data_IF_573222758065
#
_entry.id   IF_573222758065
#
_cell.length_a   1.000
_cell.length_b   1.000
_cell.length_c   1.000
_cell.angle_alpha   90.00
_cell.angle_beta   90.00
_cell.angle_gamma   90.00
#
_symmetry.space_group_name_H-M   'P 1'
#
loop_
_entity.id
_entity.type
_entity.pdbx_description
1 polymer ?
#
# COMPACT_ATOMS: atom_id res chain seq x y z
N UNK A 1 -0.31 26.85 35.20
CA UNK A 1 0.75 25.86 34.27
C UNK A 1 2.04 26.87 33.95
N UNK A 2 3.37 26.76 33.99
CA UNK A 2 4.21 27.43 33.92
C UNK A 2 4.17 27.78 31.90
N UNK A 3 4.60 28.56 31.42
CA UNK A 3 5.21 28.88 30.26
C UNK A 3 6.10 27.62 29.29
N UNK A 4 6.76 27.27 29.73
CA UNK A 4 8.18 26.06 29.95
C UNK A 4 7.14 24.94 29.55
N UNK A 5 6.03 24.61 30.93
CA UNK A 5 5.41 23.40 30.40
C UNK A 5 4.22 23.40 29.41
N UNK A 6 4.18 24.24 29.10
CA UNK A 6 3.07 24.52 27.84
C UNK A 6 3.82 24.66 26.68
N UNK A 7 4.97 24.96 26.45
CA UNK A 7 6.22 24.76 25.21
C UNK A 7 6.15 22.86 24.86
N UNK A 8 6.50 22.66 26.25
CA UNK A 8 7.16 20.96 26.08
C UNK A 8 6.14 20.38 25.70
N UNK A 9 4.62 20.78 26.42
CA UNK A 9 3.55 19.72 25.56
C UNK A 9 3.35 19.93 24.10
N UNK A 10 3.30 21.42 23.80
CA UNK A 10 3.13 21.65 22.26
C UNK A 10 4.10 21.04 21.40
N UNK A 11 5.52 20.86 21.62
CA UNK A 11 6.70 20.09 21.22
C UNK A 11 6.66 18.55 20.75
N UNK A 12 6.12 18.47 22.22
CA UNK A 12 5.54 16.96 22.29
C UNK A 12 4.52 16.52 21.09
N UNK A 13 3.41 17.21 21.33
CA UNK A 13 2.76 16.94 20.59
C UNK A 13 3.02 17.19 19.01
N UNK A 14 3.84 18.30 19.06
CA UNK A 14 3.84 18.19 17.39
C UNK A 14 4.37 17.33 16.86
N UNK A 15 5.60 16.64 17.78
CA UNK A 15 6.41 15.31 17.23
C UNK A 15 5.99 14.48 16.95
N UNK A 16 5.34 14.01 18.04
CA UNK A 16 3.66 12.44 17.73
C UNK A 16 3.02 12.57 16.93
N UNK A 17 2.69 13.78 16.42
CA UNK A 17 1.15 13.91 14.93
C UNK A 17 2.52 13.90 13.96
N UNK A 18 3.77 14.23 13.71
CA UNK A 18 4.60 14.55 12.56
C UNK A 18 4.65 12.75 12.54
N UNK A 19 5.51 12.43 13.54
CA UNK A 19 5.95 10.76 13.53
C UNK A 19 4.62 9.68 12.83
N UNK A 20 3.09 9.99 13.51
CA UNK A 20 2.18 9.34 13.19
C UNK A 20 1.85 9.42 11.81
N UNK A 21 1.83 10.74 11.08
CA UNK A 21 1.64 10.91 9.78
C UNK A 21 2.86 10.05 8.94
N UNK A 22 3.80 10.03 9.41
CA UNK A 22 4.82 9.04 8.46
C UNK A 22 4.26 7.76 8.59
N UNK A 23 3.74 7.36 9.55
CA UNK A 23 3.39 5.77 9.37
C UNK A 23 2.37 5.43 9.11
N UNK A 24 1.28 6.43 8.71
CA UNK A 24 -0.23 6.48 8.20
C UNK A 24 -0.36 5.95 7.04
N UNK A 25 0.79 6.41 5.89
CA UNK A 25 0.37 6.31 4.32
C UNK A 25 1.11 5.33 3.69
N UNK A 26 1.59 4.09 5.01
CA UNK A 26 2.98 3.22 3.94
C UNK A 26 3.47 3.78 3.68
N UNK A 27 4.13 4.76 3.53
CA UNK A 27 5.38 5.28 3.04
C UNK A 27 6.94 4.89 3.99
N UNK A 28 7.89 3.99 3.25
CA UNK A 28 9.04 3.87 3.72
C UNK A 28 9.62 4.83 3.43
N UNK A 29 10.98 5.48 4.69
CA UNK A 29 11.67 6.24 4.27
C UNK A 29 12.93 5.21 3.50
N UNK A 30 13.33 5.58 2.38
CA UNK A 30 14.69 5.04 1.70
C UNK A 30 15.57 5.93 2.33
N UNK A 31 16.79 5.71 3.14
CA UNK A 31 17.86 6.18 3.43
C UNK A 31 19.06 5.19 2.53
N UNK A 32 18.82 5.70 1.19
CA UNK A 32 20.26 5.61 0.05
C UNK A 32 19.93 5.53 -1.05
N UNK A 33 20.99 5.14 -1.86
CA UNK A 33 20.73 5.20 -3.72
C UNK A 33 19.59 5.10 -3.86
N UNK A 34 18.39 5.81 -4.51
CA UNK A 34 17.50 5.84 -4.79
C UNK A 34 17.34 6.69 -6.18
N UNK A 35 16.77 6.08 -7.35
CA UNK A 35 16.36 6.83 -8.39
C UNK A 35 15.20 8.18 -8.37
N UNK A 36 15.64 8.80 -8.92
CA UNK A 36 14.61 10.41 -8.71
C UNK A 36 13.51 10.66 -9.52
N UNK A 37 12.19 9.81 -8.74
CA UNK A 37 11.34 10.64 -10.00
C UNK A 37 11.00 11.85 -9.74
N UNK A 38 10.98 12.02 -11.36
CA UNK A 38 10.59 13.21 -11.44
C UNK A 38 8.65 13.86 -10.92
N UNK A 39 9.05 14.61 -10.35
CA UNK A 39 7.44 14.90 -9.65
C UNK A 39 6.87 14.21 -8.86
N UNK A 40 7.56 13.10 -7.89
CA UNK A 40 6.88 12.19 -7.41
C UNK A 40 5.71 11.71 -7.84
N UNK A 41 5.26 11.38 -9.00
CA UNK A 41 4.23 11.01 -9.83
C UNK A 41 4.44 9.75 -9.51
N UNK A 42 4.94 8.65 -8.56
CA UNK A 42 5.09 7.04 -8.23
C UNK A 42 3.79 6.54 -8.09
N UNK A 43 3.05 5.64 -8.48
CA UNK A 43 2.02 4.72 -8.45
C UNK A 43 2.49 3.05 -8.81
N UNK A 44 2.09 2.36 -7.88
CA UNK A 44 2.10 1.06 -7.59
C UNK A 44 1.30 0.58 -9.00
N UNK A 45 0.89 0.00 -9.58
CA UNK A 45 0.23 -0.70 -10.52
C UNK A 45 -0.16 -2.04 -10.37
N UNK A 46 -1.18 -2.46 -10.89
CA UNK A 46 -1.10 -4.43 -11.02
C UNK A 46 -0.01 -4.77 -12.18
N UNK A 47 0.82 -5.97 -11.92
CA UNK A 47 1.96 -5.99 -12.65
C UNK A 47 1.46 -6.69 -14.24
N UNK A 48 2.34 -6.59 -15.19
CA UNK A 48 2.03 -7.35 -16.69
C UNK A 48 2.12 -9.23 -16.39
N UNK A 49 1.22 -9.26 -17.17
CA UNK A 49 1.21 -10.55 -16.93
C UNK A 49 -0.32 -11.75 -16.48
N UNK A 50 -0.25 -12.47 -16.15
CA UNK A 50 -0.72 -13.52 -15.56
C UNK A 50 -1.38 -13.07 -14.11
N UNK A 51 -0.22 -12.94 -13.41
CA UNK A 51 -0.45 -12.64 -11.94
C UNK A 51 -0.79 -11.36 -11.35
N UNK A 52 -0.83 -10.23 -12.31
CA UNK A 52 -1.14 -8.89 -12.02
C UNK A 52 -2.96 -8.90 -12.27
N UNK A 53 -3.14 -10.02 -12.96
CA UNK A 53 -4.76 -10.53 -13.04
C UNK A 53 -5.19 -10.02 -11.50
N UNK A 54 -4.84 -10.70 -10.67
CA UNK A 54 -5.30 -10.63 -9.19
C UNK A 54 -5.14 -9.35 -8.34
N UNK A 55 -4.79 -8.32 -8.66
CA UNK A 55 -4.80 -6.49 -8.69
C UNK A 55 -5.41 -6.08 -9.90
N UNK A 56 -6.27 -5.08 -9.00
CA UNK A 56 -6.87 -3.89 -9.58
C UNK A 56 -7.24 -2.83 -8.88
N UNK A 57 -7.24 -1.76 -9.50
CA UNK A 57 -7.70 -0.68 -8.73
C UNK A 57 -9.55 -0.61 -8.58
N UNK A 58 -9.99 -0.74 -7.68
CA UNK A 58 -11.63 -0.65 -7.32
C UNK A 58 -12.19 0.59 -7.44
N UNK A 59 -13.04 1.14 -7.36
CA UNK A 59 -14.03 1.62 -7.47
C UNK A 59 -13.72 3.18 -6.75
N UNK A 60 -12.68 2.74 -5.58
CA UNK A 60 -12.47 3.78 -4.53
C UNK A 60 -10.72 4.48 -4.65
N UNK A 61 -10.58 3.67 -6.23
CA UNK A 61 -9.10 4.16 -6.99
C UNK A 61 -7.97 3.29 -5.75
N UNK A 62 -8.40 2.49 -4.76
CA UNK A 62 -7.50 1.75 -3.48
C UNK A 62 -7.00 0.22 -4.91
N UNK A 63 -5.54 0.19 -4.84
CA UNK A 63 -5.56 -1.27 -4.86
C UNK A 63 -5.83 -2.62 -4.31
N UNK A 64 -6.51 -3.46 -4.96
CA UNK A 64 -7.09 -4.51 -4.10
C UNK A 64 -6.61 -6.01 -4.73
N UNK A 65 -6.22 -6.63 -3.61
CA UNK A 65 -5.88 -8.01 -4.45
C UNK A 65 -7.21 -8.84 -3.80
N UNK A 66 -7.51 -9.62 -5.45
CA UNK A 66 -8.81 -10.70 -5.15
C UNK A 66 -8.49 -11.83 -5.91
N UNK A 67 -7.89 -13.10 -4.68
CA UNK A 67 -8.10 -14.26 -4.98
C UNK A 67 -8.89 -15.15 -4.94
N UNK A 68 -10.32 -14.47 -4.84
CA UNK A 68 -11.56 -15.62 -5.29
C UNK A 68 -11.95 -15.47 -6.29
N UNK A 69 -12.94 -16.45 -6.12
CA UNK A 69 -13.59 -16.97 -7.49
C UNK A 69 -14.86 -15.65 -8.17
N UNK A 70 -14.57 -14.64 -7.44
CA UNK A 70 -15.28 -13.26 -8.20
C UNK A 70 -14.28 -12.19 -8.70
N UNK A 71 -13.34 -12.90 -8.72
CA UNK A 71 -12.33 -11.76 -9.50
C UNK A 71 -12.73 -11.06 -11.24
N UNK A 72 -12.81 -10.17 -10.96
CA UNK A 72 -14.01 -9.73 -12.19
C UNK A 72 -12.70 -9.61 -13.34
N UNK A 73 -11.48 -9.79 -13.17
CA UNK A 73 -10.00 -9.59 -13.96
C UNK A 73 -9.68 -11.10 -14.73
N UNK A 74 -10.20 -12.34 -13.54
CA UNK A 74 -10.06 -14.11 -14.08
C UNK A 74 -11.52 -14.59 -15.01
N UNK A 75 -11.34 -14.28 -16.07
CA UNK A 75 -12.09 -15.09 -17.22
C UNK A 75 -12.26 -16.31 -17.18
N UNK A 76 -11.15 -16.81 -16.49
CA UNK A 76 -11.61 -18.27 -16.47
C UNK A 76 -12.57 -19.33 -15.58
N UNK A 77 -13.97 -20.03 -16.76
CA UNK A 77 -14.67 -20.09 -15.67
C UNK A 77 -14.48 -21.21 -14.47
N UNK A 78 -13.12 -21.83 -14.87
CA UNK A 78 -12.73 -22.78 -13.46
C UNK A 78 -11.90 -22.29 -12.11
N UNK A 79 -11.87 -21.07 -12.35
CA UNK A 79 -11.11 -20.64 -11.32
C UNK A 79 -12.42 -20.22 -10.21
N UNK A 80 -11.90 -20.70 -8.79
CA UNK A 80 -12.59 -21.17 -7.56
C UNK A 80 -11.80 -20.20 -6.65
N UNK A 81 -10.93 -19.76 -6.94
CA UNK A 81 -10.45 -18.81 -5.98
C UNK A 81 -9.39 -19.74 -4.86
N UNK A 82 -8.67 -19.18 -4.00
CA UNK A 82 -8.33 -19.40 -2.65
C UNK A 82 -8.79 -20.35 -1.70
N UNK A 83 -8.58 -21.37 -1.01
CA UNK A 83 -9.30 -22.03 -0.14
C UNK A 83 -9.21 -20.61 1.12
N UNK A 84 -10.38 -20.95 1.79
CA UNK A 84 -10.07 -19.98 3.55
C UNK A 84 -8.82 -21.08 4.35
N UNK A 85 -8.12 -19.76 4.81
CA UNK A 85 -6.97 -20.55 5.50
C UNK A 85 -6.16 -21.10 5.21
N UNK A 86 -6.22 -21.27 3.43
CA UNK A 86 -4.88 -21.66 2.86
C UNK A 86 -3.98 -20.80 2.99
N UNK A 87 -3.05 -20.66 2.77
CA UNK A 87 -1.44 -20.21 2.57
C UNK A 87 -0.94 -20.11 0.95
N UNK A 88 -0.49 -19.65 0.25
CA UNK A 88 0.39 -19.72 -0.98
C UNK A 88 1.34 -18.29 -1.22
N UNK A 89 1.94 -18.70 -2.23
CA UNK A 89 2.84 -17.41 -2.43
C UNK A 89 2.34 -17.14 -3.78
N UNK A 90 2.15 -16.05 -4.42
CA UNK A 90 2.38 -15.34 -5.82
C UNK A 90 3.50 -14.33 -6.08
N UNK A 91 4.26 -14.56 -6.55
CA UNK A 91 5.17 -13.45 -7.31
C UNK A 91 5.03 -12.88 -8.16
N UNK A 92 5.38 -11.61 -8.29
CA UNK A 92 5.20 -10.49 -9.30
C UNK A 92 3.75 -10.30 -9.77
N UNK A 93 3.00 -9.76 -8.15
CA UNK A 93 1.65 -9.29 -8.21
C UNK A 93 1.31 -7.21 -8.89
N UNK A 94 2.70 -6.70 -8.51
CA UNK A 94 2.66 -5.36 -8.66
C UNK A 94 3.71 -5.15 -9.46
N UNK A 95 4.11 -3.97 -10.21
CA UNK A 95 5.01 -3.23 -10.80
C UNK A 95 5.07 -1.72 -10.23
N UNK A 96 6.05 -1.30 -10.38
CA UNK A 96 5.89 -0.01 -9.93
C UNK A 96 6.92 0.92 -11.39
#
# INVERSE_FOLDING_TARGET
>A
MSTARRILILVLLAASAATALAFATGAAVVDGPADTVANGDLAIQPADGPNGRYAYLNDDDEIAIDVSASNPNIRDPSFEGVNVGATGRIDDVFTI
#
